data_IF_767037379880
#
_entry.id   IF_767037379880
#
_cell.length_a   1.000
_cell.length_b   1.000
_cell.length_c   1.000
_cell.angle_alpha   90.00
_cell.angle_beta   90.00
_cell.angle_gamma   90.00
#
_symmetry.space_group_name_H-M   'P 1'
#
loop_
_entity.id
_entity.type
_entity.pdbx_description
1 polymer ?
#
# COMPACT_ATOMS: atom_id res chain seq x y z
N UNK A 1 -16.69 -8.07 13.26
CA UNK A 1 -18.18 -8.23 11.42
C UNK A 1 -16.61 -9.08 10.78
N UNK A 2 -16.94 -9.90 9.77
CA UNK A 2 -16.13 -10.62 8.62
C UNK A 2 -16.92 -9.47 7.65
N UNK A 3 -15.85 -8.95 6.55
CA UNK A 3 -16.34 -8.74 5.25
C UNK A 3 -16.74 -9.84 4.11
N UNK A 4 -16.82 -9.90 3.80
CA UNK A 4 -17.37 -10.98 2.35
C UNK A 4 -16.31 -10.91 1.23
N UNK A 5 -15.48 -11.50 1.29
CA UNK A 5 -14.55 -11.42 0.10
C UNK A 5 -14.86 -11.73 -1.05
N UNK A 6 -14.65 -11.16 -1.89
CA UNK A 6 -14.16 -11.63 -3.53
C UNK A 6 -13.37 -12.11 -3.77
N UNK A 7 -13.60 -13.22 -4.69
CA UNK A 7 -12.80 -14.28 -4.99
C UNK A 7 -12.92 -14.89 -6.71
N UNK A 8 -13.25 -13.54 -7.62
CA UNK A 8 -13.48 -13.60 -8.46
C UNK A 8 -12.29 -13.16 -9.47
N UNK A 9 -11.51 -13.26 -10.48
CA UNK A 9 -10.21 -13.29 -10.63
C UNK A 9 -10.07 -12.58 -11.92
N UNK A 10 -11.02 -12.64 -13.22
CA UNK A 10 -11.83 -11.77 -14.04
C UNK A 10 -12.32 -10.01 -13.13
N UNK A 11 -12.81 -9.89 -12.26
CA UNK A 11 -13.02 -9.21 -11.72
C UNK A 11 -12.31 -8.55 -11.46
N UNK A 12 -11.53 -9.17 -10.33
CA UNK A 12 -10.13 -8.19 -9.99
C UNK A 12 -9.05 -7.78 -11.22
N UNK A 13 -8.76 -8.42 -11.97
CA UNK A 13 -7.76 -8.24 -13.44
C UNK A 13 -8.68 -6.83 -13.80
N UNK A 14 -9.97 -6.49 -14.22
CA UNK A 14 -10.90 -5.86 -14.76
C UNK A 14 -10.26 -4.19 -13.78
N UNK A 15 -10.51 -4.40 -12.43
CA UNK A 15 -10.16 -3.34 -11.19
C UNK A 15 -8.93 -3.16 -11.71
N UNK A 16 -7.97 -3.87 -11.53
CA UNK A 16 -6.39 -3.67 -11.36
C UNK A 16 -5.90 -2.93 -13.65
N UNK A 17 -6.64 -3.24 -13.99
CA UNK A 17 -6.57 -2.44 -15.64
C UNK A 17 -7.60 -1.33 -15.69
N UNK A 18 -8.66 -1.15 -14.87
CA UNK A 18 -9.10 0.14 -14.49
C UNK A 18 -7.83 1.32 -13.84
N UNK A 19 -7.24 1.19 -13.04
CA UNK A 19 -7.00 1.67 -12.14
C UNK A 19 -5.22 2.16 -12.34
N UNK A 20 -4.56 0.99 -13.12
CA UNK A 20 -3.28 1.45 -13.31
C UNK A 20 -2.85 0.85 -14.71
N UNK A 21 -2.12 1.91 -15.69
CA UNK A 21 -1.68 1.71 -16.67
C UNK A 21 -0.39 0.80 -16.94
N UNK A 22 -0.32 -0.10 -17.53
CA UNK A 22 0.99 -1.15 -17.92
C UNK A 22 1.04 -1.88 -16.50
N UNK A 23 2.58 -1.97 -16.14
CA UNK A 23 2.69 -2.79 -14.99
C UNK A 23 2.24 -4.60 -15.09
N UNK A 24 2.35 -4.99 -16.63
CA UNK A 24 1.11 -5.92 -16.77
C UNK A 24 2.05 -7.64 -15.84
N UNK A 25 3.27 -7.52 -15.15
CA UNK A 25 3.92 -8.71 -14.99
C UNK A 25 3.46 -8.72 -13.28
N UNK A 26 3.63 -6.94 -12.98
CA UNK A 26 3.18 -7.38 -11.39
C UNK A 26 1.72 -7.26 -11.42
N UNK A 27 0.67 -6.71 -12.56
CA UNK A 27 -0.93 -7.77 -12.32
C UNK A 27 -0.50 -8.59 -12.23
N UNK A 28 -0.31 -9.52 -13.66
CA UNK A 28 -0.46 -11.22 -13.29
C UNK A 28 0.11 -11.84 -12.22
N UNK A 29 0.95 -11.82 -11.81
CA UNK A 29 1.71 -11.89 -10.14
C UNK A 29 0.81 -11.85 -9.01
N UNK A 30 0.32 -10.65 -8.98
CA UNK A 30 -0.78 -10.17 -8.07
C UNK A 30 -2.13 -11.19 -8.18
N UNK A 31 -2.46 -11.35 -9.56
CA UNK A 31 -3.79 -12.27 -9.84
C UNK A 31 -3.04 -13.53 -9.42
N UNK A 32 -1.77 -14.01 -10.09
CA UNK A 32 -1.59 -15.43 -9.46
C UNK A 32 -1.76 -15.73 -8.00
N UNK A 33 -1.29 -14.98 -7.13
CA UNK A 33 -0.93 -14.79 -5.82
C UNK A 33 -2.55 -14.46 -5.26
N UNK A 34 -3.51 -14.27 -5.83
CA UNK A 34 -5.36 -14.04 -5.51
C UNK A 34 -6.07 -15.45 -5.83
N UNK A 35 -5.46 -16.22 -7.18
CA UNK A 35 -5.77 -17.29 -7.24
C UNK A 35 -5.28 -18.40 -6.71
N UNK A 36 -4.26 -18.49 -6.16
CA UNK A 36 -3.67 -19.68 -5.47
C UNK A 36 -4.83 -19.70 -3.90
N UNK A 37 -4.82 -17.99 -3.30
CA UNK A 37 -5.32 -17.54 -1.66
C UNK A 37 -6.95 -18.18 -2.25
N UNK A 38 -7.20 -18.49 -3.75
CA UNK A 38 -8.82 -18.84 -3.51
C UNK A 38 -9.35 -20.28 -3.64
N UNK A 39 -7.90 -20.81 -4.10
CA UNK A 39 -7.53 -22.50 -3.72
C UNK A 39 -7.89 -23.11 -2.77
N UNK A 40 -6.83 -22.37 -1.80
CA UNK A 40 -6.68 -22.67 -0.43
C UNK A 40 -7.33 -22.02 0.50
N UNK A 41 -8.49 -21.30 0.45
CA UNK A 41 -9.38 -20.83 1.37
C UNK A 41 -8.86 -20.19 2.59
N UNK A 42 -7.41 -19.95 2.70
CA UNK A 42 -6.88 -19.10 3.98
C UNK A 42 -5.65 -18.59 3.22
N UNK A 43 -5.32 -17.70 3.72
CA UNK A 43 -4.19 -16.70 3.81
C UNK A 43 -2.61 -17.30 4.17
N UNK A 44 -2.31 -18.23 3.02
CA UNK A 44 -0.84 -19.19 3.59
C UNK A 44 0.02 -19.20 2.22
N UNK A 45 0.60 -18.57 2.84
CA UNK A 45 1.81 -18.20 1.59
C UNK A 45 2.43 -17.22 1.61
N UNK A 46 3.55 -16.54 1.49
CA UNK A 46 4.54 -15.36 1.26
C UNK A 46 3.59 -14.07 0.97
N UNK A 47 3.59 -13.33 1.77
CA UNK A 47 3.19 -12.15 1.61
C UNK A 47 4.05 -11.04 0.61
N UNK A 48 2.78 -10.23 0.05
CA UNK A 48 3.22 -9.45 -1.15
C UNK A 48 3.86 -7.97 -0.47
N UNK A 49 4.93 -7.89 -1.61
CA UNK A 49 5.92 -7.41 -1.10
C UNK A 49 6.37 -5.91 -2.48
N UNK A 50 5.66 -4.74 -2.53
CA UNK A 50 5.69 -4.15 -3.76
C UNK A 50 6.97 -2.94 -3.54
N UNK A 51 7.90 -3.33 -4.23
CA UNK A 51 9.17 -2.46 -3.97
C UNK A 51 9.46 -1.61 -4.63
N UNK A 52 9.99 -0.36 -4.69
CA UNK A 52 10.06 0.30 -5.99
C UNK A 52 10.11 2.04 -5.66
N UNK A 53 10.92 3.05 -6.61
CA UNK A 53 11.18 4.23 -6.26
C UNK A 53 9.59 4.68 -5.70
N UNK A 54 9.84 6.15 -5.38
CA UNK A 54 8.28 6.82 -4.51
C UNK A 54 7.78 7.05 -5.61
N UNK A 55 6.24 7.13 -5.77
CA UNK A 55 5.75 7.18 -6.84
C UNK A 55 5.36 6.79 -7.87
N UNK A 56 5.50 5.56 -7.76
CA UNK A 56 5.02 4.71 -8.70
C UNK A 56 3.72 3.86 -8.27
N UNK A 57 2.88 4.30 -7.50
CA UNK A 57 1.90 3.74 -7.27
C UNK A 57 1.71 2.91 -6.47
N UNK A 58 2.62 2.10 -5.84
CA UNK A 58 2.64 0.90 -4.33
C UNK A 58 1.29 1.00 -3.48
N UNK A 59 1.38 1.86 -2.98
CA UNK A 59 0.09 2.37 -2.22
C UNK A 59 -1.36 2.32 -2.88
N UNK A 60 -1.36 3.06 -4.34
CA UNK A 60 -2.79 2.67 -5.18
C UNK A 60 -3.16 1.47 -5.46
N UNK A 61 -1.96 0.51 -5.71
CA UNK A 61 -2.08 -1.16 -6.04
C UNK A 61 -2.86 -1.73 -4.93
N UNK A 62 -1.87 -1.47 -3.58
CA UNK A 62 -2.71 -2.03 -2.19
C UNK A 62 -4.39 -1.83 -2.26
N UNK A 63 -4.69 -0.37 -2.46
CA UNK A 63 -6.15 0.28 -2.08
C UNK A 63 -6.95 -0.47 -3.45
N UNK A 64 -6.18 -0.91 -4.77
CA UNK A 64 -6.96 -1.95 -6.22
C UNK A 64 -7.32 -2.92 -5.52
N UNK A 65 -6.18 -3.82 -4.91
CA UNK A 65 -5.91 -5.35 -4.56
C UNK A 65 -7.39 -5.36 -3.29
N UNK A 66 -7.32 -4.16 -2.73
CA UNK A 66 -7.96 -4.39 -1.37
C UNK A 66 -10.03 -4.11 -2.03
N UNK A 67 -10.20 -3.17 -3.18
CA UNK A 67 -11.01 -3.12 -3.99
C UNK A 67 -11.74 -4.66 -4.39
N UNK A 68 -10.56 -4.98 -5.27
CA UNK A 68 -10.86 -6.61 -6.27
C UNK A 68 -11.17 -7.54 -4.99
N UNK A 69 -11.03 -7.98 -4.00
CA UNK A 69 -10.90 -8.27 -3.32
C UNK A 69 -12.28 -8.07 -2.27
N UNK A 70 -12.64 -6.81 -2.28
CA UNK A 70 -13.92 -6.23 -1.07
C UNK A 70 -13.58 -6.49 0.24
N UNK A 71 -12.39 -6.08 0.56
CA UNK A 71 -11.70 -6.28 1.97
C UNK A 71 -11.50 -4.12 1.80
N UNK A 72 -11.68 -4.85 3.05
CA UNK A 72 -11.54 -2.96 3.80
C UNK A 72 -10.46 -2.54 3.51
N UNK A 73 -9.61 -1.71 3.13
CA UNK A 73 -8.44 -0.89 2.60
C UNK A 73 -7.68 -0.36 4.59
N UNK A 74 -6.84 -0.55 5.25
CA UNK A 74 -5.88 -0.34 6.46
C UNK A 74 -4.67 0.02 5.62
N UNK A 75 -4.18 1.17 6.27
CA UNK A 75 -2.35 1.92 5.82
C UNK A 75 -1.61 1.89 7.12
N UNK A 76 -0.75 1.76 7.31
CA UNK A 76 -0.08 1.72 8.68
C UNK A 76 1.48 1.85 7.86
N UNK A 77 2.03 3.25 8.68
CA UNK A 77 3.27 3.50 8.04
C UNK A 77 4.49 2.89 8.94
N UNK A 78 4.99 2.32 8.86
CA UNK A 78 6.29 1.69 9.61
C UNK A 78 7.45 2.64 9.31
N UNK A 79 7.58 3.97 8.60
CA UNK A 79 8.87 4.37 8.74
C UNK A 79 8.88 5.36 10.26
N UNK A 80 10.03 5.18 10.50
CA UNK A 80 10.11 5.80 11.73
C UNK A 80 9.88 4.99 13.02
N UNK A 81 9.34 4.11 13.15
CA UNK A 81 8.55 2.99 14.00
C UNK A 81 10.05 2.65 14.57
N UNK A 82 10.24 2.74 15.74
CA UNK A 82 11.46 2.09 16.24
C UNK A 82 11.46 1.02 17.63
N UNK A 83 10.38 1.69 18.25
CA UNK A 83 10.14 0.51 19.48
C UNK A 83 8.46 -0.48 18.95
N UNK A 84 9.16 -1.95 19.18
CA UNK A 84 8.95 -2.99 19.54
C UNK A 84 6.91 -3.03 20.30
N UNK A 85 6.82 -1.95 21.81
CA UNK A 85 6.08 -1.51 21.90
C UNK A 85 4.67 -0.68 21.18
N UNK A 86 5.43 -0.30 19.40
CA UNK A 86 3.98 0.18 18.64
C UNK A 86 3.95 -0.74 17.84
N UNK A 87 4.25 -2.00 17.97
CA UNK A 87 3.32 -3.03 16.94
C UNK A 87 2.80 -3.93 18.36
N UNK A 88 3.22 -4.22 19.49
CA UNK A 88 2.79 -4.86 20.11
C UNK A 88 1.74 -4.51 21.44
N UNK A 89 1.99 -3.01 21.32
CA UNK A 89 1.13 -2.26 22.55
C UNK A 89 1.84 -2.69 23.84
N UNK A 90 1.91 -1.56 24.84
CA UNK A 90 2.55 -1.58 26.15
C UNK A 90 1.89 -2.37 27.17
N UNK A 91 2.73 -2.88 28.23
CA UNK A 91 1.98 -3.92 28.95
C UNK A 91 1.31 -2.53 30.01
N UNK A 92 -0.09 -3.35 30.55
CA UNK A 92 -1.37 -2.26 31.47
C UNK A 92 -0.73 -1.84 32.62
N UNK A 93 0.47 -2.23 33.62
CA UNK A 93 0.93 -1.94 34.05
C UNK A 93 1.76 -0.56 34.11
N UNK A 94 1.73 0.37 33.27
CA UNK A 94 2.15 1.59 32.52
C UNK A 94 1.30 2.77 32.71
N UNK A 95 1.76 3.63 33.03
CA UNK A 95 0.50 4.73 32.78
C UNK A 95 1.07 5.39 31.37
N UNK A 96 -0.36 5.48 30.89
CA UNK A 96 -0.65 6.08 29.63
C UNK A 96 -0.51 4.82 28.35
N UNK A 97 -0.76 3.32 28.99
CA UNK A 97 -0.66 1.88 28.26
C UNK A 97 -1.39 1.93 27.06
N UNK A 98 -1.00 1.48 25.82
CA UNK A 98 -2.28 1.40 24.92
C UNK A 98 -2.31 -0.20 23.84
N UNK A 99 -2.82 -0.22 23.17
CA UNK A 99 -2.66 -1.44 22.30
C UNK A 99 -1.72 -0.86 20.98
N UNK A 100 -0.89 -1.95 20.91
CA UNK A 100 -0.41 -1.68 19.61
C UNK A 100 -0.98 -1.19 18.15
N UNK A 101 -0.61 -0.42 17.31
CA UNK A 101 -1.27 -0.07 16.28
C UNK A 101 -1.31 -1.25 15.37
N UNK A 102 -1.36 -2.07 15.29
CA UNK A 102 -2.30 -3.08 14.18
C UNK A 102 -3.22 -3.74 14.98
N UNK A 103 -3.66 -3.61 16.37
CA UNK A 103 -4.34 -3.78 17.45
C UNK A 103 -5.92 -2.72 16.97
N UNK A 104 -4.94 -1.64 17.07
CA UNK A 104 -5.89 0.06 17.30
C UNK A 104 -6.74 0.10 15.71
N UNK A 105 -5.85 -0.47 14.66
CA UNK A 105 -6.22 -0.37 13.63
C UNK A 105 -6.97 -1.02 13.15
N UNK A 106 -7.20 -2.31 13.19
CA UNK A 106 -7.99 -3.92 13.19
C UNK A 106 -9.45 -3.14 14.10
N UNK A 107 -9.42 -2.72 15.07
CA UNK A 107 -10.70 -2.02 15.89
C UNK A 107 -11.24 -1.20 15.02
N UNK A 108 -10.60 -0.06 14.55
CA UNK A 108 -11.28 1.21 13.61
C UNK A 108 -11.76 0.81 12.69
N UNK A 109 -11.20 -0.20 11.47
CA UNK A 109 -11.33 -0.94 10.54
C UNK A 109 -13.31 -1.35 10.56
N UNK A 110 -13.23 -2.17 12.12
CA UNK A 110 -14.92 -2.89 12.19
C UNK A 110 -14.83 -4.28 11.61
N UNK A 111 -13.56 -4.78 11.10
CA UNK A 111 -13.51 -6.20 10.19
C UNK A 111 -12.50 -6.84 10.94
N UNK A 112 -12.60 -8.49 10.53
CA UNK A 112 -11.25 -8.73 10.65
C UNK A 112 -10.84 -9.38 9.86
N UNK A 113 -11.25 -9.21 8.58
CA UNK A 113 -10.34 -9.45 7.17
C UNK A 113 -10.02 -8.67 6.38
N UNK A 114 -9.24 -7.08 6.84
CA UNK A 114 -9.28 -6.25 5.73
C UNK A 114 -7.92 -6.97 5.38
N UNK A 115 -7.47 -6.29 3.71
CA UNK A 115 -6.37 -5.89 3.48
C UNK A 115 -5.23 -4.53 4.25
N UNK A 116 -4.19 -5.38 4.60
CA UNK A 116 -3.77 -4.15 5.94
C UNK A 116 -2.06 -3.78 4.83
N UNK A 117 -2.27 -2.75 4.35
CA UNK A 117 -1.01 -2.05 3.63
C UNK A 117 -0.20 -1.40 4.97
N UNK A 118 1.37 -2.41 5.00
CA UNK A 118 2.75 -1.76 5.58
C UNK A 118 3.18 -1.01 4.77
N UNK A 119 3.22 0.28 5.24
CA UNK A 119 4.15 1.44 3.74
C UNK A 119 5.41 1.58 4.32
N UNK A 120 6.63 1.32 3.75
CA UNK A 120 7.74 1.66 4.11
C UNK A 120 8.33 0.55 4.99
N UNK A 121 7.94 -0.64 4.81
CA UNK A 121 8.91 -1.47 5.72
C UNK A 121 10.25 -1.50 6.04
N UNK A 122 11.10 -0.46 4.59
CA UNK A 122 12.55 -0.97 4.74
C UNK A 122 13.31 0.46 5.77
N UNK A 123 12.12 1.31 6.03
CA UNK A 123 12.84 2.30 6.91
C UNK A 123 11.87 2.27 8.51
N UNK A 124 11.80 1.04 8.46
CA UNK A 124 11.99 0.66 10.29
C UNK A 124 13.15 0.86 10.99
N UNK A 125 13.62 1.23 12.02
CA UNK A 125 14.88 1.22 13.12
C UNK A 125 14.73 0.45 13.58
N UNK A 126 16.34 -0.09 14.54
CA UNK A 126 16.04 -0.40 15.58
C UNK A 126 16.51 0.76 16.37
N UNK A 127 16.28 0.21 17.86
CA UNK A 127 17.12 1.06 19.29
C UNK A 127 16.91 0.26 20.15
N UNK A 128 17.44 0.54 21.48
CA UNK A 128 17.44 -0.04 22.95
C UNK A 128 16.46 -0.44 23.37
N UNK A 129 15.53 -0.19 23.18
CA UNK A 129 14.02 -0.18 23.34
C UNK A 129 13.54 -1.44 22.58
N UNK A 130 13.84 -2.09 21.35
CA UNK A 130 13.29 -3.35 21.02
C UNK A 130 13.46 -3.79 19.35
N UNK A 131 13.37 -4.44 19.31
CA UNK A 131 13.33 -4.95 17.61
C UNK A 131 11.88 -4.85 16.86
N UNK A 132 11.36 -3.75 16.31
CA UNK A 132 10.18 -3.77 15.36
C UNK A 132 9.99 -4.98 14.51
N UNK A 133 11.35 -5.25 13.91
CA UNK A 133 11.14 -5.88 12.53
C UNK A 133 11.02 -7.23 13.36
N UNK A 134 11.35 -7.86 14.64
CA UNK A 134 11.15 -9.49 15.15
C UNK A 134 9.59 -9.04 15.46
N UNK A 135 8.78 -8.38 15.63
CA UNK A 135 7.46 -7.92 16.27
C UNK A 135 6.43 -8.41 14.87
N UNK A 136 6.95 -7.90 13.92
CA UNK A 136 6.56 -7.62 12.39
C UNK A 136 6.45 -9.35 12.03
N UNK A 137 7.46 -9.85 12.33
CA UNK A 137 8.04 -11.23 12.14
C UNK A 137 6.57 -12.45 12.27
N UNK A 138 6.00 -11.87 13.73
CA UNK A 138 4.97 -12.65 14.33
C UNK A 138 3.43 -12.59 13.65
N UNK A 139 3.53 -10.96 13.24
CA UNK A 139 1.94 -10.87 12.06
C UNK A 139 2.23 -11.42 10.84
N UNK A 140 3.72 -11.02 10.20
CA UNK A 140 3.41 -11.54 8.83
C UNK A 140 3.61 -12.99 9.01
N UNK A 141 4.05 -14.08 9.59
CA UNK A 141 4.07 -15.50 9.81
C UNK A 141 2.91 -16.07 9.88
N UNK A 142 2.54 -17.17 8.57
CA UNK A 142 1.45 -17.77 8.57
C UNK A 142 1.32 -18.93 9.78
N UNK A 143 2.79 -19.00 9.90
CA UNK A 143 2.47 -19.94 11.31
C UNK A 143 2.38 -19.51 12.38
N UNK A 144 2.64 -18.38 12.59
CA UNK A 144 2.53 -17.36 14.20
C UNK A 144 1.24 -16.68 14.35
N UNK A 145 0.77 -15.95 13.14
CA UNK A 145 -0.12 -15.12 13.73
C UNK A 145 -1.55 -15.27 13.60
N UNK A 146 -1.42 -16.72 13.99
CA UNK A 146 -2.90 -16.92 14.49
C UNK A 146 -2.93 -16.72 16.01
N UNK A 147 -1.64 -16.32 16.70
CA UNK A 147 -1.69 -16.30 18.36
C UNK A 147 -0.76 -15.06 18.61
N UNK A 148 -0.90 -13.52 17.58
CA UNK A 148 -0.87 -12.35 17.92
C UNK A 148 -0.78 -12.02 19.28
N UNK A 149 0.34 -11.92 20.13
CA UNK A 149 0.45 -11.26 21.66
C UNK A 149 0.14 -10.12 21.54
N UNK A 150 -0.42 -9.05 21.77
CA UNK A 150 -0.75 -7.68 22.25
C UNK A 150 -0.24 -7.63 23.71
N UNK A 151 0.77 -6.86 23.72
CA UNK A 151 1.44 -6.64 25.53
C UNK A 151 0.27 -6.25 26.26
N UNK A 152 -0.98 -5.24 25.74
CA UNK A 152 -2.26 -4.32 26.38
C UNK A 152 -2.72 -5.31 26.73
N UNK A 153 -3.31 -6.14 25.38
CA UNK A 153 -4.74 -7.17 25.86
C UNK A 153 -4.66 -7.56 26.61
N UNK A 154 -3.07 -8.72 26.36
CA UNK A 154 -2.92 -10.02 27.21
C UNK A 154 -3.35 -11.03 27.15
N UNK A 155 -3.70 -11.26 25.74
CA UNK A 155 -4.52 -12.47 24.95
C UNK A 155 -3.92 -12.78 23.72
N UNK A 156 -4.13 -13.66 23.15
CA UNK A 156 -3.65 -13.45 21.61
C UNK A 156 -4.90 -13.07 20.73
N UNK A 157 -4.18 -13.03 19.67
CA UNK A 157 -5.70 -12.25 18.15
C UNK A 157 -5.12 -13.23 17.30
N UNK A 158 -6.52 -13.46 16.44
CA UNK A 158 -6.27 -14.50 15.42
C UNK A 158 -6.14 -13.21 14.21
N UNK A 159 -4.30 -13.31 14.07
CA UNK A 159 -4.37 -12.35 12.42
C UNK A 159 -5.14 -12.90 10.88
N UNK A 160 -4.68 -14.99 11.20
CA UNK A 160 -4.79 -14.96 9.68
C UNK A 160 -6.02 -15.22 8.89
N UNK A 161 -7.12 -13.97 9.57
CA UNK A 161 -7.79 -13.60 8.35
C UNK A 161 -7.71 -12.03 7.79
N UNK A 162 -6.35 -11.64 8.16
CA UNK A 162 -5.90 -10.28 7.17
C UNK A 162 -4.87 -10.89 6.53
N UNK A 163 -5.17 -9.52 5.29
CA UNK A 163 -4.42 -9.93 4.01
C UNK A 163 -3.29 -8.95 4.56
N UNK A 164 -2.48 -8.90 4.48
CA UNK A 164 -0.88 -8.48 4.72
C UNK A 164 -0.26 -8.17 3.52
N UNK A 165 -0.37 -6.65 3.00
CA UNK A 165 0.95 -6.27 1.74
C UNK A 165 1.96 -5.20 2.62
N UNK A 166 2.95 -5.05 1.73
CA UNK A 166 4.03 -4.68 2.15
C UNK A 166 4.40 -3.39 0.64
N UNK A 167 5.30 -2.38 1.38
CA UNK A 167 5.69 -1.37 0.41
C UNK A 167 6.92 -1.43 1.05
N UNK A 168 7.81 -1.06 0.19
CA UNK A 168 9.41 -0.50 0.70
C UNK A 168 9.81 0.09 -0.58
N UNK A 169 10.55 1.21 -0.57
CA UNK A 169 11.56 2.11 -1.45
C UNK A 169 13.00 1.40 -1.85
N UNK A 170 13.21 -0.03 -1.10
CA UNK A 170 14.37 -0.32 -1.37
C UNK A 170 14.45 -1.74 -1.07
N UNK A 171 15.43 -2.51 -1.41
CA UNK A 171 15.89 -3.86 -1.24
C UNK A 171 16.41 -4.11 -0.02
N UNK A 172 16.66 -2.93 1.05
CA UNK A 172 17.00 -3.21 2.50
C UNK A 172 16.01 -3.11 3.60
N UNK A 173 15.67 -4.93 3.50
CA UNK A 173 14.83 -4.80 4.19
C UNK A 173 15.31 -6.06 5.28
N UNK A 174 15.09 -6.55 6.27
CA UNK A 174 15.63 -7.26 7.41
C UNK A 174 15.59 -8.63 6.88
N UNK A 175 16.58 -9.14 6.43
CA UNK A 175 16.13 -10.91 6.05
C UNK A 175 15.19 -11.86 6.07
N UNK A 176 15.01 -11.86 7.54
CA UNK A 176 14.35 -12.91 8.24
C UNK A 176 12.85 -11.96 7.60
N UNK A 177 12.29 -11.32 7.77
CA UNK A 177 10.99 -10.49 6.91
C UNK A 177 10.66 -10.93 5.57
N UNK A 178 12.28 -10.82 4.94
CA UNK A 178 12.34 -10.59 3.65
C UNK A 178 11.93 -12.07 2.82
N UNK A 179 12.34 -12.93 3.60
CA UNK A 179 12.40 -14.84 3.65
C UNK A 179 10.91 -14.90 3.70
N UNK A 180 10.10 -14.08 4.42
CA UNK A 180 8.51 -14.31 4.10
C UNK A 180 7.56 -13.97 2.90
N UNK A 181 8.29 -12.79 1.91
CA UNK A 181 7.82 -12.19 1.38
C UNK A 181 8.05 -12.40 -0.27
N UNK A 182 6.82 -12.58 -1.28
CA UNK A 182 7.31 -12.17 -2.26
C UNK A 182 6.94 -10.88 -2.77
N UNK A 183 8.11 -10.59 -3.42
CA UNK A 183 8.57 -9.59 -3.81
C UNK A 183 8.37 -9.21 -5.15
N UNK A 184 7.87 -8.16 -5.53
CA UNK A 184 7.26 -7.96 -6.84
C UNK A 184 7.76 -6.26 -7.13
N UNK A 185 8.82 -6.12 -7.80
CA UNK A 185 9.66 -4.93 -8.35
C UNK A 185 8.63 -3.84 -9.40
N UNK A 186 8.43 -2.73 -8.91
CA UNK A 186 7.96 -1.95 -9.80
C UNK A 186 8.66 -0.81 -10.13
N UNK A 187 9.29 -0.89 -11.45
CA UNK A 187 9.97 -0.01 -12.41
C UNK A 187 9.67 1.43 -12.21
N UNK A 188 10.58 2.36 -12.53
CA UNK A 188 9.97 3.96 -13.31
C UNK A 188 9.06 3.47 -14.13
N UNK A 189 8.67 5.04 -14.70
CA UNK A 189 7.91 4.72 -15.95
C UNK A 189 8.40 5.82 -16.88
N UNK A 190 8.65 5.35 -18.16
CA UNK A 190 9.09 6.42 -19.19
C UNK A 190 8.59 7.22 -19.65
N UNK A 191 9.14 7.92 -20.37
CA UNK A 191 8.18 9.72 -20.67
C UNK A 191 6.94 9.47 -21.24
N UNK A 192 6.99 7.76 -22.19
CA UNK A 192 5.66 7.57 -22.80
C UNK A 192 4.66 7.28 -21.83
N UNK A 193 5.01 6.80 -21.15
CA UNK A 193 4.15 5.69 -19.88
C UNK A 193 3.38 7.28 -18.86
N UNK A 194 4.35 7.84 -18.65
CA UNK A 194 3.84 9.17 -17.74
C UNK A 194 3.06 10.14 -18.78
N UNK A 195 3.55 10.10 -20.02
CA UNK A 195 2.13 10.72 -20.70
C UNK A 195 0.94 10.40 -20.59
N UNK A 196 0.59 9.46 -21.11
CA UNK A 196 -0.58 8.69 -20.62
C UNK A 196 -1.34 8.30 -19.76
N UNK A 197 -0.34 8.17 -18.86
CA UNK A 197 -0.82 8.11 -16.72
C UNK A 197 -1.45 9.35 -16.86
N UNK A 198 -0.61 10.69 -17.38
CA UNK A 198 -1.39 11.98 -16.85
C UNK A 198 -2.48 12.40 -17.62
N UNK A 199 -2.31 11.88 -18.92
CA UNK A 199 -3.77 12.36 -19.66
C UNK A 199 -5.07 11.13 -19.00
N UNK A 200 -4.52 10.27 -18.75
CA UNK A 200 -6.04 9.37 -18.48
C UNK A 200 -5.98 9.16 -17.28
N UNK A 201 -5.55 9.25 -16.04
CA UNK A 201 -5.84 9.32 -14.58
C UNK A 201 -5.29 10.57 -13.69
N UNK A 202 -4.23 11.75 -13.89
CA UNK A 202 -3.62 12.93 -13.31
C UNK A 202 -4.59 14.06 -13.65
N UNK A 203 -4.42 14.36 -14.72
CA UNK A 203 -5.45 15.42 -14.95
C UNK A 203 -6.71 15.37 -14.78
N UNK A 204 -7.44 14.40 -15.11
CA UNK A 204 -8.81 14.00 -14.40
C UNK A 204 -8.63 14.08 -13.24
N UNK A 205 -8.26 13.61 -12.31
CA UNK A 205 -7.61 13.57 -10.76
C UNK A 205 -7.75 15.37 -10.40
N UNK A 206 -6.90 15.71 -10.89
CA UNK A 206 -5.97 17.11 -10.69
C UNK A 206 -7.51 18.14 -10.82
N UNK A 207 -8.28 17.75 -11.86
CA UNK A 207 -9.50 18.68 -12.48
C UNK A 207 -10.31 18.90 -11.01
N UNK A 208 -10.45 17.41 -10.79
CA UNK A 208 -12.06 17.14 -9.78
C UNK A 208 -11.37 17.74 -8.43
N UNK A 209 -10.35 17.29 -7.58
CA UNK A 209 -9.49 17.88 -6.61
C UNK A 209 -9.76 19.42 -6.42
N UNK A 210 -9.63 20.41 -7.96
CA UNK A 210 -9.91 21.64 -7.95
C UNK A 210 -11.00 22.51 -8.30
N UNK A 211 -12.21 21.74 -7.79
CA UNK A 211 -12.98 22.24 -8.30
C UNK A 211 -13.29 22.32 -9.94
N UNK A 212 -12.59 22.33 -11.04
CA UNK A 212 -12.77 22.33 -12.38
C UNK A 212 -13.25 21.45 -13.43
N UNK A 213 -14.10 21.63 -14.49
CA UNK A 213 -14.36 20.54 -15.68
C UNK A 213 -13.32 20.42 -16.53
N UNK A 214 -13.65 19.68 -17.65
CA UNK A 214 -13.32 19.68 -18.94
C UNK A 214 -12.93 20.54 -19.80
N UNK A 215 -14.03 21.50 -19.65
CA UNK A 215 -14.13 22.97 -20.37
C UNK A 215 -12.98 24.34 -19.78
N UNK A 216 -13.41 24.39 -18.77
CA UNK A 216 -12.59 25.36 -17.77
C UNK A 216 -10.59 25.05 -17.89
N UNK A 217 -10.53 23.86 -17.87
CA UNK A 217 -8.59 23.64 -18.22
C UNK A 217 -8.59 22.32 -18.88
N UNK A 218 -8.21 22.90 -20.17
CA UNK A 218 -7.17 21.65 -21.27
C UNK A 218 -5.81 21.97 -20.92
N UNK A 219 -5.26 20.87 -20.61
CA UNK A 219 -3.56 20.98 -20.90
C UNK A 219 -3.32 19.93 -21.72
N UNK A 220 -2.85 20.21 -23.28
CA UNK A 220 -2.18 19.56 -24.17
C UNK A 220 -1.02 18.76 -24.16
N UNK A 221 -1.23 17.49 -24.73
CA UNK A 221 0.00 16.68 -24.44
C UNK A 221 1.35 17.64 -25.03
N UNK A 222 1.77 18.51 -25.80
CA UNK A 222 3.12 18.99 -25.84
C UNK A 222 3.39 19.67 -24.29
N UNK A 223 2.32 20.41 -23.31
CA UNK A 223 2.52 20.89 -22.15
C UNK A 223 3.07 20.19 -21.23
N UNK A 224 2.08 18.56 -20.97
CA UNK A 224 2.51 17.20 -20.03
C UNK A 224 3.93 16.92 -20.56
N UNK A 225 4.54 16.95 -21.96
CA UNK A 225 5.54 16.39 -22.25
C UNK A 225 6.49 17.41 -21.38
N UNK A 226 6.29 18.91 -21.83
CA UNK A 226 7.04 20.06 -21.50
C UNK A 226 7.48 19.69 -19.77
N UNK A 227 6.25 19.60 -19.25
CA UNK A 227 6.33 19.98 -17.31
C UNK A 227 7.40 18.18 -17.33
N UNK A 228 7.12 16.99 -18.06
CA UNK A 228 7.69 15.61 -17.56
C UNK A 228 9.48 16.02 -17.68
N UNK A 229 10.12 16.50 -18.85
CA UNK A 229 10.94 16.79 -19.41
C UNK A 229 12.24 18.06 -18.95
N UNK A 230 11.23 19.26 -18.36
CA UNK A 230 11.68 20.30 -17.92
C UNK A 230 11.48 20.72 -16.29
N UNK A 231 10.46 19.96 -15.81
CA UNK A 231 9.70 20.57 -14.41
C UNK A 231 9.99 19.32 -13.42
N UNK A 232 9.81 18.18 -13.76
CA UNK A 232 10.32 16.98 -13.10
C UNK A 232 11.38 16.02 -13.46
N UNK A 233 11.90 15.37 -12.48
CA UNK A 233 13.25 14.47 -12.52
C UNK A 233 12.84 13.43 -11.61
N UNK A 234 11.92 12.43 -11.90
CA UNK A 234 11.78 11.65 -10.93
C UNK A 234 11.54 10.02 -11.82
N UNK A 235 11.70 8.84 -10.99
CA UNK A 235 11.06 7.83 -11.68
C UNK A 235 9.84 7.59 -11.71
N UNK A 236 9.16 7.68 -10.66
CA UNK A 236 7.69 7.89 -10.49
C UNK A 236 7.01 9.22 -10.95
N UNK A 237 5.57 9.78 -10.48
CA UNK A 237 4.52 10.58 -10.77
C UNK A 237 4.13 11.13 -9.70
N UNK A 238 5.08 11.49 -8.57
CA UNK A 238 4.42 12.65 -7.45
C UNK A 238 4.80 13.79 -7.51
N UNK A 239 5.73 14.10 -8.36
CA UNK A 239 5.84 15.09 -9.03
C UNK A 239 5.32 15.50 -9.89
N UNK A 240 5.16 15.01 -10.89
CA UNK A 240 3.89 15.16 -12.26
C UNK A 240 2.70 15.50 -11.74
N UNK A 241 2.25 14.77 -10.88
CA UNK A 241 1.29 15.29 -10.09
C UNK A 241 1.34 16.03 -9.66
N UNK A 242 2.01 16.90 -9.00
CA UNK A 242 2.08 17.88 -8.04
C UNK A 242 2.09 19.37 -9.23
N UNK A 243 2.72 19.06 -10.10
CA UNK A 243 2.54 20.31 -11.09
C UNK A 243 1.46 20.38 -11.75
N UNK A 244 0.94 19.31 -12.50
CA UNK A 244 -0.31 19.01 -12.75
C UNK A 244 -1.44 20.04 -11.72
N UNK A 245 -1.18 19.48 -10.51
CA UNK A 245 -2.39 20.43 -9.47
C UNK A 245 -1.98 21.96 -9.48
N UNK A 246 -0.69 22.18 -9.53
CA UNK A 246 -0.19 23.45 -9.60
C UNK A 246 -0.64 24.27 -10.89
N UNK A 247 -0.83 23.65 -12.03
CA UNK A 247 -1.63 24.39 -12.82
C UNK A 247 -2.94 24.51 -12.74
N UNK A 248 -3.89 23.57 -12.37
CA UNK A 248 -5.26 23.87 -12.13
C UNK A 248 -5.58 24.87 -11.25
N UNK A 249 -4.21 24.96 -9.74
CA UNK A 249 -4.61 25.53 -9.15
C UNK A 249 -4.39 27.16 -9.57
N UNK A 250 -3.24 27.22 -10.00
CA UNK A 250 -3.49 28.60 -11.31
C UNK A 250 -4.51 29.14 -12.06
N UNK A 251 -5.30 28.14 -12.44
CA UNK A 251 -6.47 28.34 -13.55
C UNK A 251 -8.00 28.60 -12.23
N UNK A 252 -7.90 27.71 -11.48
CA UNK A 252 -9.07 28.13 -10.66
C UNK A 252 -8.94 29.35 -10.02
N UNK A 253 -8.14 29.91 -9.56
CA UNK A 253 -7.70 31.25 -8.94
C UNK A 253 -8.01 32.54 -10.10
N UNK A 254 -8.36 32.08 -10.75
CA UNK A 254 -8.60 33.40 -12.28
C UNK A 254 -9.89 33.49 -12.14
#
# INVERSE_FOLDING_TARGET
KRSRVRTDILEAESVLEADHFGLEEVKDRILEYLAVQRRVKKIKGPVLCLVGPPGVGKTSLGESIARATNRKFVRMALGGVRDEAEIRGHRRTYIGSMPGKIIQKLSKSGVKNPLFLLDEIDKMGMDNRGDPASAMLEVLDPEQNHAFNDHYLEVDYDLSDVMFVCTSNTMNIPGPLLDRMEVLELNGYTVEEKLKIATRYLIPKQREANGLNSNQVKITLGAVTKIISRYTREAGLRNLERQIGAVCRGVASK
#
